data_IF_345189877737
#
_entry.id   IF_345189877737
#
_cell.length_a   1.000
_cell.length_b   1.000
_cell.length_c   1.000
_cell.angle_alpha   90.00
_cell.angle_beta   90.00
_cell.angle_gamma   90.00
#
_symmetry.space_group_name_H-M   'P 1'
#
loop_
_entity.id
_entity.type
_entity.pdbx_description
1 polymer ?
#
# COMPACT_ATOMS: atom_id res chain seq x y z
N UNK A 1 5.37 22.20 10.05
CA UNK A 1 4.20 22.04 10.54
C UNK A 1 4.62 20.90 11.60
N UNK A 2 3.50 20.87 12.41
CA UNK A 2 3.28 19.76 13.78
C UNK A 2 2.64 18.67 12.98
N UNK A 3 2.77 17.64 12.53
CA UNK A 3 2.06 16.82 12.16
C UNK A 3 1.68 15.62 13.23
N UNK A 4 0.50 15.26 12.74
CA UNK A 4 0.34 13.22 13.23
C UNK A 4 0.75 12.20 12.11
N UNK A 5 1.31 11.38 12.78
CA UNK A 5 1.76 10.39 11.89
C UNK A 5 0.49 9.55 12.79
N UNK A 6 -0.24 8.46 11.82
CA UNK A 6 -0.98 7.48 12.94
C UNK A 6 -0.37 6.29 12.17
N UNK A 7 0.33 5.26 12.89
CA UNK A 7 0.76 4.00 12.09
C UNK A 7 2.62 4.45 12.05
N UNK A 8 3.03 5.53 12.69
CA UNK A 8 4.14 5.55 12.33
C UNK A 8 5.65 4.97 13.30
N UNK A 9 5.01 3.81 13.82
CA UNK A 9 6.18 2.45 14.04
C UNK A 9 5.68 1.90 13.17
N UNK A 10 5.13 1.27 12.44
CA UNK A 10 4.86 0.73 11.06
C UNK A 10 5.98 0.70 10.24
N UNK A 11 6.29 -0.42 8.92
CA UNK A 11 7.22 -0.33 8.39
C UNK A 11 7.66 0.80 7.51
N UNK A 12 6.31 1.03 6.72
CA UNK A 12 6.50 2.94 6.05
C UNK A 12 6.13 3.74 6.85
N UNK A 13 5.71 3.59 8.33
CA UNK A 13 5.62 4.70 8.92
C UNK A 13 7.18 5.05 9.71
N UNK A 14 7.82 3.95 9.57
CA UNK A 14 9.33 4.15 9.97
C UNK A 14 10.07 5.51 8.90
N UNK A 15 9.53 5.06 8.07
CA UNK A 15 10.18 5.52 6.60
C UNK A 15 9.83 7.12 6.40
N UNK A 16 8.71 7.76 6.40
CA UNK A 16 7.51 8.40 6.27
C UNK A 16 8.04 9.79 7.62
N UNK A 17 8.45 9.30 9.17
CA UNK A 17 8.91 9.72 10.15
C UNK A 17 10.49 10.20 9.65
N UNK A 18 11.12 9.53 9.14
CA UNK A 18 12.64 10.09 8.93
C UNK A 18 12.21 10.92 7.70
N UNK A 19 11.44 10.71 6.57
CA UNK A 19 11.62 12.10 5.41
C UNK A 19 10.70 13.16 6.37
N UNK A 20 9.65 12.92 6.79
CA UNK A 20 9.45 14.23 7.77
C UNK A 20 10.37 14.97 8.59
N UNK A 21 10.93 14.34 9.45
CA UNK A 21 12.20 15.09 10.32
C UNK A 21 12.99 15.74 9.13
N UNK A 22 13.64 15.07 8.39
CA UNK A 22 14.97 15.46 7.03
C UNK A 22 14.06 17.26 6.40
N UNK A 23 13.01 17.01 6.61
CA UNK A 23 11.95 18.21 5.85
C UNK A 23 11.58 19.06 6.71
N UNK A 24 12.18 19.14 8.22
CA UNK A 24 12.30 19.96 9.53
C UNK A 24 10.60 20.41 9.92
N UNK A 25 10.03 19.06 10.03
CA UNK A 25 8.55 18.95 10.88
C UNK A 25 8.26 18.11 12.07
N UNK A 26 8.37 18.97 13.40
CA UNK A 26 7.41 18.55 14.27
C UNK A 26 6.63 17.25 14.00
N UNK A 27 6.63 16.25 14.74
CA UNK A 27 5.76 15.34 13.98
C UNK A 27 5.41 14.48 16.13
N UNK A 28 4.31 14.11 15.90
CA UNK A 28 3.64 13.34 16.97
C UNK A 28 3.48 11.71 16.40
N UNK A 29 3.45 10.58 16.81
CA UNK A 29 3.33 9.65 16.37
C UNK A 29 1.78 9.24 17.24
N UNK A 30 0.93 8.38 16.45
CA UNK A 30 0.10 7.77 17.31
C UNK A 30 0.00 6.06 16.85
N UNK A 31 0.26 5.09 17.93
CA UNK A 31 0.27 3.87 17.53
C UNK A 31 0.08 2.93 18.43
N UNK A 32 -0.97 1.71 17.63
CA UNK A 32 -1.11 1.09 19.11
C UNK A 32 -0.52 -0.16 19.60
N UNK A 33 1.04 -0.19 18.49
CA UNK A 33 1.72 -1.21 19.05
C UNK A 33 1.23 -2.84 18.76
N UNK A 34 0.95 -2.94 18.03
CA UNK A 34 -0.05 -4.44 17.87
C UNK A 34 0.96 -5.63 18.04
N UNK A 35 0.74 -6.57 18.98
CA UNK A 35 1.86 -7.78 19.36
C UNK A 35 2.15 -8.18 17.99
N UNK A 36 1.09 -8.35 17.06
CA UNK A 36 0.87 -9.23 15.92
C UNK A 36 2.23 -8.79 14.63
N UNK A 37 2.32 -7.61 15.01
CA UNK A 37 3.13 -6.49 14.08
C UNK A 37 4.07 -5.95 14.44
N UNK A 38 4.48 -5.58 15.39
CA UNK A 38 5.79 -4.88 16.54
C UNK A 38 6.40 -6.22 17.58
N UNK A 39 7.47 -6.33 17.61
CA UNK A 39 7.96 -7.24 19.14
C UNK A 39 7.92 -6.34 20.15
N UNK A 40 7.88 -6.51 21.24
CA UNK A 40 7.76 -6.27 22.53
C UNK A 40 9.15 -4.99 22.44
N UNK A 41 8.40 -4.24 23.26
CA UNK A 41 10.15 -2.88 23.60
C UNK A 41 10.75 -1.89 23.39
N UNK A 42 9.19 -1.30 22.11
CA UNK A 42 8.78 -0.11 21.69
C UNK A 42 8.92 1.03 23.31
N UNK A 43 9.95 1.77 23.51
CA UNK A 43 9.88 3.01 24.25
C UNK A 43 8.80 4.04 24.33
N UNK A 44 8.82 4.97 25.09
CA UNK A 44 7.93 5.89 24.86
C UNK A 44 8.04 7.00 23.11
N UNK A 45 9.23 6.26 22.56
CA UNK A 45 9.60 7.41 21.21
C UNK A 45 9.65 6.23 20.05
N UNK A 46 9.29 6.83 18.99
CA UNK A 46 9.85 5.99 17.81
C UNK A 46 10.68 7.13 16.86
N UNK A 47 11.54 6.74 16.68
CA UNK A 47 12.73 7.83 15.80
C UNK A 47 13.10 9.38 16.38
N UNK A 48 12.61 9.28 17.98
CA UNK A 48 13.02 10.39 18.25
C UNK A 48 11.57 11.44 18.26
N UNK A 49 10.13 10.88 17.84
CA UNK A 49 9.23 11.57 17.79
C UNK A 49 8.59 11.00 19.25
N UNK A 50 7.86 11.98 19.78
CA UNK A 50 6.31 11.81 20.63
C UNK A 50 5.55 11.06 19.99
N UNK A 51 5.88 9.60 20.84
CA UNK A 51 4.74 8.66 20.79
C UNK A 51 3.59 8.46 21.85
N UNK A 52 2.63 8.40 21.21
CA UNK A 52 1.29 8.33 21.91
C UNK A 52 0.83 6.98 21.64
N UNK A 53 1.27 5.92 22.37
CA UNK A 53 0.70 4.44 22.73
C UNK A 53 -1.07 4.64 22.76
N UNK A 54 -1.23 4.11 21.58
CA UNK A 54 -3.19 3.93 21.80
C UNK A 54 -3.85 3.96 19.94
N UNK A 55 -4.87 3.35 20.27
CA UNK A 55 -5.44 2.98 19.07
C UNK A 55 -6.21 3.70 18.18
N UNK A 56 -6.05 3.92 17.32
CA UNK A 56 -7.02 5.53 16.67
C UNK A 56 -8.48 4.85 16.92
N UNK A 57 -9.12 4.45 17.07
CA UNK A 57 -10.65 4.07 17.36
C UNK A 57 -10.56 4.80 19.07
N UNK A 58 -9.38 4.98 20.05
CA UNK A 58 -9.89 5.61 20.76
C UNK A 58 -10.14 7.32 20.64
N UNK A 59 -11.40 7.75 20.67
CA UNK A 59 -11.30 9.09 20.37
C UNK A 59 -11.01 10.07 20.93
N UNK A 60 -11.19 9.60 22.53
CA UNK A 60 -10.17 10.70 23.48
C UNK A 60 -9.08 10.65 23.28
N UNK A 61 -7.63 9.74 22.73
CA UNK A 61 -6.68 9.16 22.77
C UNK A 61 -6.22 10.36 21.51
N UNK A 62 -7.51 10.22 20.46
CA UNK A 62 -6.95 10.71 19.05
C UNK A 62 -7.44 12.24 19.34
N UNK A 63 -8.29 12.43 19.68
CA UNK A 63 -8.44 14.25 20.26
C UNK A 63 -6.89 14.90 21.03
N UNK A 64 -6.39 14.33 21.83
CA UNK A 64 -5.49 14.61 22.55
C UNK A 64 -4.10 14.69 21.43
N UNK A 65 -4.22 13.61 20.81
CA UNK A 65 -2.91 13.91 19.97
C UNK A 65 -3.16 14.46 18.58
N UNK A 66 -4.64 15.44 18.44
CA UNK A 66 -4.72 16.70 17.29
C UNK A 66 -4.10 17.41 18.18
N UNK A 67 -4.17 17.76 19.26
CA UNK A 67 -3.85 19.14 20.03
C UNK A 67 -2.49 19.84 19.07
N UNK A 68 -2.80 20.86 18.78
CA UNK A 68 -1.52 21.98 18.12
C UNK A 68 -1.41 21.25 16.80
N UNK A 69 -2.17 20.04 16.02
CA UNK A 69 -1.33 19.54 14.56
C UNK A 69 -2.25 20.47 13.66
N UNK A 70 -1.30 20.74 12.71
CA UNK A 70 -2.05 21.05 11.65
C UNK A 70 -2.21 20.54 10.64
N UNK A 71 -1.83 19.41 10.80
CA UNK A 71 -2.05 18.33 9.57
C UNK A 71 -1.91 16.40 9.63
N UNK A 72 -2.63 15.65 9.11
CA UNK A 72 -2.36 14.58 9.45
C UNK A 72 -2.11 13.66 8.18
N UNK A 73 -1.19 12.64 9.15
CA UNK A 73 -0.80 11.08 7.49
C UNK A 73 -1.11 10.09 8.36
N UNK A 74 -2.20 9.36 7.52
CA UNK A 74 -2.73 8.26 7.83
C UNK A 74 -2.26 6.81 7.69
N UNK A 75 -1.78 6.21 8.25
CA UNK A 75 -0.89 5.24 7.58
C UNK A 75 -1.09 4.22 8.84
N UNK A 76 -2.18 4.00 10.07
CA UNK A 76 -2.70 3.09 10.44
C UNK A 76 -3.53 2.64 9.71
N UNK A 77 -3.47 1.24 10.11
CA UNK A 77 -4.65 0.37 9.55
C UNK A 77 -3.95 -1.26 9.57
N UNK A 78 -5.33 -1.87 10.17
CA UNK A 78 -4.96 -3.58 9.11
C UNK A 78 -4.61 -3.98 8.04
N UNK A 79 -3.42 -4.56 8.18
CA UNK A 79 -3.33 -4.88 6.37
C UNK A 79 -3.11 -6.17 6.15
N UNK A 80 -2.72 -6.45 4.49
CA UNK A 80 -3.33 -7.93 3.98
C UNK A 80 -4.36 -8.25 3.33
N UNK A 81 -4.54 -9.46 3.11
CA UNK A 81 -5.66 -9.74 2.34
C UNK A 81 -6.48 -10.86 3.22
N UNK A 82 -5.98 -10.24 3.90
CA UNK A 82 -7.13 -11.44 4.86
C UNK A 82 -6.64 -13.06 4.37
N UNK A 83 -7.14 -13.87 5.81
CA UNK A 83 -7.10 -15.34 5.49
C UNK A 83 -8.35 -15.80 5.45
N UNK A 84 -9.51 -15.62 5.99
CA UNK A 84 -10.58 -15.94 5.53
C UNK A 84 -11.80 -14.66 6.16
N UNK A 85 -13.15 -15.28 5.82
CA UNK A 85 -14.64 -14.15 6.25
C UNK A 85 -14.24 -13.69 7.89
N UNK A 86 -13.75 -14.45 8.43
CA UNK A 86 -13.72 -14.43 9.98
C UNK A 86 -12.85 -13.23 10.09
N UNK A 87 -12.18 -12.50 9.31
CA UNK A 87 -11.52 -11.03 9.34
C UNK A 87 -11.63 -9.95 9.39
N UNK A 88 -12.81 -10.65 8.30
CA UNK A 88 -13.78 -8.68 8.13
C UNK A 88 -14.23 -7.90 9.27
N UNK A 89 -14.70 -8.67 10.30
CA UNK A 89 -14.93 -7.82 11.54
C UNK A 89 -13.58 -6.47 11.88
N UNK A 90 -12.11 -7.24 12.36
CA UNK A 90 -11.38 -6.50 12.77
C UNK A 90 -10.98 -5.40 11.40
N UNK A 91 -10.76 -5.80 10.34
CA UNK A 91 -10.68 -4.64 9.15
C UNK A 91 -11.78 -3.59 9.27
N UNK A 92 -13.03 -4.17 9.44
CA UNK A 92 -13.86 -2.72 9.17
C UNK A 92 -13.78 -1.99 10.15
N UNK A 93 -13.34 -2.43 11.64
CA UNK A 93 -12.80 -2.15 13.11
C UNK A 93 -12.00 -1.25 12.89
N UNK A 94 -10.56 -1.59 12.64
CA UNK A 94 -9.61 -1.21 12.86
C UNK A 94 -9.56 -0.08 11.85
N UNK A 95 -9.92 -0.33 10.23
CA UNK A 95 -9.39 0.36 9.20
C UNK A 95 -10.62 1.35 9.01
N UNK A 96 -12.26 1.21 9.31
CA UNK A 96 -13.22 1.61 8.74
C UNK A 96 -13.45 2.55 9.98
N UNK A 97 -14.26 2.10 11.15
CA UNK A 97 -14.30 2.66 12.45
C UNK A 97 -13.17 3.90 13.11
N UNK A 98 -11.64 3.17 12.50
CA UNK A 98 -10.57 4.29 13.24
C UNK A 98 -10.66 5.22 12.31
N UNK A 99 -10.78 5.17 11.25
CA UNK A 99 -10.73 6.30 10.05
C UNK A 99 -11.60 7.36 10.52
N UNK A 100 -13.21 6.93 10.36
CA UNK A 100 -14.37 7.48 10.80
C UNK A 100 -14.23 8.29 12.38
N UNK A 101 -13.90 8.12 13.20
CA UNK A 101 -12.92 8.27 14.77
C UNK A 101 -12.02 9.45 14.33
N UNK A 102 -10.76 9.51 13.82
CA UNK A 102 -9.92 10.09 13.41
C UNK A 102 -10.34 11.04 12.38
N UNK A 103 -11.44 11.04 11.90
CA UNK A 103 -11.74 12.64 10.82
C UNK A 103 -12.92 13.05 11.89
N UNK A 104 -13.74 12.71 12.31
CA UNK A 104 -14.33 13.06 13.26
C UNK A 104 -13.69 14.01 14.02
N UNK A 105 -12.32 13.32 14.87
CA UNK A 105 -11.73 14.28 15.77
C UNK A 105 -10.73 15.29 15.00
N UNK A 106 -10.41 15.43 14.07
CA UNK A 106 -9.92 16.19 13.26
C UNK A 106 -10.86 17.39 12.71
N UNK A 107 -12.43 17.03 12.39
CA UNK A 107 -13.32 17.95 12.03
C UNK A 107 -13.43 19.19 13.57
N UNK A 108 -13.61 18.37 14.74
CA UNK A 108 -13.16 19.15 15.75
C UNK A 108 -12.38 19.90 16.26
N UNK A 109 -10.99 19.31 16.10
CA UNK A 109 -9.60 19.82 16.13
C UNK A 109 -9.47 21.14 15.76
N UNK A 110 -10.37 21.53 14.13
CA UNK A 110 -10.00 22.27 13.01
C UNK A 110 -9.03 21.79 12.03
N UNK A 111 -8.76 20.70 12.00
CA UNK A 111 -7.62 19.85 10.98
C UNK A 111 -7.89 19.96 9.72
N UNK A 112 -7.62 20.53 9.12
CA UNK A 112 -8.17 20.33 7.25
C UNK A 112 -7.50 19.69 6.40
N UNK A 113 -6.61 19.00 6.39
CA UNK A 113 -5.44 18.67 5.25
C UNK A 113 -5.05 17.37 6.08
N UNK A 114 -5.37 16.56 5.06
CA UNK A 114 -5.02 14.97 5.55
C UNK A 114 -4.73 14.52 4.55
N UNK A 115 -3.40 13.84 4.67
CA UNK A 115 -3.10 12.71 3.70
C UNK A 115 -3.08 11.21 4.13
N UNK A 116 -4.18 10.63 3.62
CA UNK A 116 -4.60 9.23 3.49
C UNK A 116 -3.61 7.83 2.83
N UNK A 117 -2.98 7.21 3.55
CA UNK A 117 -2.76 5.75 3.21
C UNK A 117 -4.06 4.88 2.53
N UNK A 118 -4.10 4.83 1.26
CA UNK A 118 -4.89 3.98 0.70
C UNK A 118 -3.60 2.80 -0.14
N UNK A 119 -4.54 2.48 -1.59
CA UNK A 119 -3.79 1.24 -1.60
C UNK A 119 -4.46 0.74 -2.98
N UNK A 120 -3.46 0.31 -3.82
CA UNK A 120 -3.70 -0.41 -4.96
C UNK A 120 -5.07 -1.55 -4.95
N UNK A 121 -4.95 -2.28 -3.85
CA UNK A 121 -6.10 -3.18 -4.09
C UNK A 121 -7.73 -2.65 -4.05
N UNK A 122 -7.81 -1.38 -4.38
CA UNK A 122 -8.98 -0.67 -4.36
C UNK A 122 -9.56 -0.68 -6.33
N UNK A 123 -8.14 -1.61 -7.08
CA UNK A 123 -8.93 -1.60 -8.34
C UNK A 123 -9.17 -2.87 -9.15
N UNK A 124 -9.16 -3.81 -8.39
CA UNK A 124 -9.01 -5.40 -8.06
C UNK A 124 -8.17 -6.23 -9.39
N UNK A 125 -8.93 -6.23 -10.53
CA UNK A 125 -8.08 -6.92 -11.28
C UNK A 125 -7.29 -5.77 -12.26
N UNK A 126 -7.54 -4.65 -12.32
CA UNK A 126 -7.33 -3.24 -12.84
C UNK A 126 -8.03 -3.18 -14.03
N UNK A 127 -7.12 -3.10 -15.08
CA UNK A 127 -7.05 -2.68 -16.84
C UNK A 127 -6.84 -3.56 -17.19
N UNK A 128 -7.28 -4.46 -18.45
CA UNK A 128 -6.62 -5.19 -19.61
C UNK A 128 -7.44 -4.85 -20.90
N UNK A 129 -6.39 -4.75 -22.04
CA UNK A 129 -6.18 -4.30 -23.53
C UNK A 129 -6.74 -5.49 -24.26
N UNK A 130 -7.68 -6.03 -24.98
CA UNK A 130 -8.15 -6.69 -25.98
C UNK A 130 -8.14 -5.76 -27.40
N UNK A 131 -7.07 -6.86 -28.17
CA UNK A 131 -7.33 -6.52 -29.52
C UNK A 131 -8.45 -5.92 -30.10
N UNK A 132 -9.79 -6.48 -30.35
CA UNK A 132 -10.89 -5.69 -30.64
C UNK A 132 -11.55 -4.98 -29.68
N UNK A 133 -11.52 -4.73 -28.50
CA UNK A 133 -12.33 -4.47 -27.81
C UNK A 133 -12.00 -3.09 -26.99
N UNK A 134 -10.69 -2.84 -27.17
CA UNK A 134 -9.88 -1.79 -26.20
C UNK A 134 -9.79 -2.36 -25.11
N UNK A 135 -9.56 -1.25 -24.33
CA UNK A 135 -9.39 -1.30 -22.47
C UNK A 135 -10.80 -1.71 -22.01
N UNK A 136 -10.42 -2.67 -21.29
CA UNK A 136 -11.36 -3.63 -20.57
C UNK A 136 -11.36 -4.05 -19.33
N UNK A 137 -12.37 -4.35 -18.45
CA UNK A 137 -12.78 -4.36 -16.94
C UNK A 137 -12.11 -6.01 -17.20
N UNK A 138 -11.13 -7.03 -16.64
CA UNK A 138 -11.59 -8.33 -16.68
C UNK A 138 -11.90 -8.75 -15.48
N UNK A 139 -12.81 -9.51 -15.73
CA UNK A 139 -13.66 -10.65 -14.71
C UNK A 139 -13.08 -11.59 -13.74
N UNK A 140 -13.04 -11.84 -12.65
CA UNK A 140 -12.23 -12.60 -11.95
C UNK A 140 -12.08 -13.77 -12.63
N UNK A 141 -10.60 -14.39 -12.34
CA UNK A 141 -10.16 -15.81 -12.94
C UNK A 141 -11.05 -16.81 -12.49
N UNK A 142 -11.13 -17.90 -13.31
CA UNK A 142 -11.82 -18.88 -13.24
C UNK A 142 -10.65 -20.25 -12.32
N UNK A 143 -11.02 -21.02 -10.98
CA UNK A 143 -10.48 -21.92 -10.58
C UNK A 143 -9.97 -23.13 -11.80
N UNK A 144 -10.81 -23.15 -12.66
CA UNK A 144 -10.87 -24.42 -13.73
C UNK A 144 -9.90 -23.71 -15.12
N UNK A 145 -9.92 -22.60 -15.31
CA UNK A 145 -8.40 -21.99 -15.79
C UNK A 145 -7.39 -21.87 -15.65
N UNK A 146 -7.55 -21.53 -13.96
CA UNK A 146 -6.02 -21.49 -13.17
C UNK A 146 -5.11 -22.80 -13.73
N UNK A 147 -6.47 -23.74 -12.83
CA UNK A 147 -5.82 -25.41 -13.03
C UNK A 147 -5.64 -25.81 -14.25
N UNK A 148 -6.09 -25.75 -15.24
CA UNK A 148 -5.58 -25.37 -16.55
C UNK A 148 -4.28 -25.06 -16.70
N UNK A 149 -3.65 -24.21 -16.58
CA UNK A 149 -2.96 -23.11 -16.82
C UNK A 149 -2.86 -22.36 -17.41
N UNK A 150 -4.00 -21.68 -17.42
CA UNK A 150 -4.25 -20.22 -18.13
C UNK A 150 -4.94 -18.99 -17.67
N UNK A 151 -3.47 -18.43 -16.87
CA UNK A 151 -3.64 -17.40 -15.98
C UNK A 151 -4.14 -16.15 -16.40
N UNK A 152 -3.94 -15.74 -17.65
CA UNK A 152 -4.47 -14.44 -18.48
C UNK A 152 -6.00 -14.21 -18.56
N UNK A 153 -6.44 -13.54 -17.84
CA UNK A 153 -7.79 -13.37 -17.67
C UNK A 153 -8.25 -13.21 -18.97
N UNK A 154 -9.41 -13.37 -19.19
CA UNK A 154 -10.34 -13.17 -20.87
C UNK A 154 -10.94 -12.18 -20.89
N UNK A 155 -11.37 -11.47 -22.10
CA UNK A 155 -11.84 -10.49 -22.11
C UNK A 155 -13.59 -10.99 -21.82
N UNK A 156 -14.35 -10.12 -21.31
CA UNK A 156 -15.84 -10.34 -21.04
C UNK A 156 -16.29 -9.84 -21.80
N UNK A 157 -15.76 -10.09 -23.58
CA UNK A 157 -16.71 -10.00 -24.68
C UNK A 157 -16.38 -11.35 -25.61
N UNK A 158 -15.39 -11.61 -25.69
CA UNK A 158 -14.82 -12.23 -26.84
C UNK A 158 -13.93 -13.43 -26.52
N UNK A 159 -13.51 -13.62 -25.37
CA UNK A 159 -13.27 -14.58 -24.57
C UNK A 159 -11.53 -14.36 -24.59
N UNK A 160 -10.79 -13.53 -25.40
CA UNK A 160 -9.50 -14.19 -25.53
C UNK A 160 -8.94 -13.43 -24.70
N UNK A 161 -7.40 -13.81 -24.15
CA UNK A 161 -6.69 -13.14 -23.32
C UNK A 161 -6.51 -11.86 -23.43
N UNK A 162 -6.26 -10.92 -22.54
CA UNK A 162 -6.21 -9.49 -22.07
C UNK A 162 -4.66 -9.36 -21.73
N UNK A 163 -4.24 -8.27 -22.73
CA UNK A 163 -2.85 -8.06 -22.23
C UNK A 163 -2.90 -6.68 -21.21
N UNK A 164 -2.00 -6.85 -20.24
CA UNK A 164 -2.52 -5.77 -18.99
C UNK A 164 -2.26 -4.65 -19.17
N UNK A 165 -2.96 -3.69 -19.00
CA UNK A 165 -2.98 -1.95 -19.06
C UNK A 165 -2.92 -1.48 -17.53
N UNK A 166 -1.99 -0.38 -18.03
CA UNK A 166 -2.04 0.45 -16.38
C UNK A 166 -2.98 1.07 -16.09
N UNK A 167 -3.54 0.93 -14.61
CA UNK A 167 -4.50 2.18 -14.07
C UNK A 167 -4.62 3.09 -13.78
N UNK A 168 -5.06 4.43 -13.84
CA UNK A 168 -4.82 5.95 -13.82
C UNK A 168 -6.06 5.60 -12.31
N UNK A 169 -5.74 6.82 -11.77
CA UNK A 169 -6.52 7.20 -10.69
C UNK A 169 -8.66 7.62 -10.68
N UNK A 170 -8.29 7.27 -12.47
CA UNK A 170 -10.25 7.85 -12.61
C UNK A 170 -10.43 5.96 -12.64
N UNK A 171 -9.84 4.88 -13.01
CA UNK A 171 -10.12 3.70 -12.69
C UNK A 171 -11.23 3.16 -11.80
N UNK A 172 -12.71 2.62 -11.96
CA UNK A 172 -13.40 2.45 -11.04
C UNK A 172 -12.88 1.41 -9.98
N UNK A 173 -13.52 1.45 -8.72
CA UNK A 173 -13.11 0.75 -7.77
C UNK A 173 -13.93 -0.80 -8.00
N UNK A 174 -13.14 -1.93 -7.51
CA UNK A 174 -13.52 -3.23 -7.68
C UNK A 174 -12.82 -4.12 -6.44
N UNK A 175 -13.36 -3.47 -5.71
CA UNK A 175 -12.51 -4.51 -4.21
C UNK A 175 -12.98 -5.58 -4.14
N UNK A 176 -11.88 -6.51 -4.24
CA UNK A 176 -12.29 -8.27 -3.93
C UNK A 176 -12.03 -8.80 -2.63
N UNK A 177 -11.68 -7.84 -1.60
CA UNK A 177 -11.43 -9.10 -0.60
C UNK A 177 -11.73 -8.00 0.90
N UNK A 178 -11.39 -8.20 2.02
CA UNK A 178 -11.69 -6.98 3.48
C UNK A 178 -11.04 -5.84 2.93
N UNK A 179 -9.57 -6.25 3.18
CA UNK A 179 -8.44 -5.28 3.09
C UNK A 179 -9.12 -4.28 1.64
N UNK A 180 -9.75 -4.63 0.69
CA UNK A 180 -9.70 -3.76 -0.21
C UNK A 180 -10.85 -2.66 -0.46
N UNK A 181 -11.78 -3.77 0.15
CA UNK A 181 -13.26 -2.78 0.78
C UNK A 181 -12.78 -1.98 2.02
N UNK A 182 -12.08 -2.12 3.10
CA UNK A 182 -11.77 -1.27 4.36
C UNK A 182 -11.22 0.15 3.28
N UNK A 183 -10.24 -0.06 2.42
CA UNK A 183 -9.16 0.81 1.99
C UNK A 183 -10.31 2.01 0.86
N UNK A 184 -11.21 1.24 0.37
CA UNK A 184 -12.19 1.92 -0.46
C UNK A 184 -13.21 2.79 0.55
N UNK A 185 -13.64 2.09 1.78
CA UNK A 185 -14.33 2.72 2.57
C UNK A 185 -14.16 3.96 3.26
N UNK A 186 -12.13 3.93 3.39
CA UNK A 186 -11.64 5.06 4.05
C UNK A 186 -11.53 6.42 3.14
N UNK A 187 -11.29 5.65 1.63
CA UNK A 187 -11.58 7.09 0.64
C UNK A 187 -12.86 7.60 0.51
N UNK A 188 -13.92 6.96 0.47
CA UNK A 188 -15.03 7.24 1.04
C UNK A 188 -15.86 8.47 2.07
N UNK A 189 -15.03 7.78 3.55
CA UNK A 189 -15.25 9.05 4.32
C UNK A 189 -14.66 10.11 4.45
N UNK A 190 -13.20 9.66 3.65
CA UNK A 190 -12.66 11.32 3.84
C UNK A 190 -13.25 12.37 2.86
N UNK A 191 -13.59 11.41 1.63
CA UNK A 191 -14.10 12.39 0.70
C UNK A 191 -15.54 13.29 1.17
N UNK A 192 -15.97 12.26 2.00
CA UNK A 192 -17.42 13.08 2.73
C UNK A 192 -17.04 13.87 3.63
N UNK A 193 -16.21 13.79 4.37
CA UNK A 193 -15.60 14.39 5.81
C UNK A 193 -14.85 15.99 4.70
N UNK A 194 -14.08 15.54 4.18
CA UNK A 194 -13.96 17.15 3.06
C UNK A 194 -15.44 17.79 2.66
N UNK A 195 -15.91 17.41 2.29
CA UNK A 195 -17.14 17.96 1.16
C UNK A 195 -17.63 18.75 2.52
N UNK A 196 -17.68 18.04 3.77
CA UNK A 196 -18.60 18.66 4.90
C UNK A 196 -17.64 19.57 5.64
N UNK A 197 -16.55 19.87 6.20
CA UNK A 197 -15.46 20.69 6.29
C UNK A 197 -14.71 21.12 5.89
N UNK A 198 -14.33 21.20 4.58
CA UNK A 198 -13.97 22.42 3.45
C UNK A 198 -12.47 21.96 3.56
N UNK A 199 -12.66 20.56 4.21
CA UNK A 199 -10.78 20.30 4.29
C UNK A 199 -9.82 19.30 2.83
N UNK A 200 -9.10 19.28 2.55
CA UNK A 200 -8.41 18.67 1.96
C UNK A 200 -7.79 17.41 2.14
N UNK A 201 -7.82 16.23 1.26
CA UNK A 201 -7.38 14.76 0.98
C UNK A 201 -6.79 14.61 0.20
N UNK A 202 -5.36 14.06 0.35
CA UNK A 202 -4.48 13.26 -0.84
C UNK A 202 -4.77 11.93 -0.65
N UNK A 203 -5.06 11.20 -1.40
CA UNK A 203 -5.40 9.27 -1.00
C UNK A 203 -4.35 9.13 -2.11
N UNK A 204 -3.42 8.36 -1.25
CA UNK A 204 -2.19 7.73 -1.85
C UNK A 204 -2.45 6.22 -1.79
N UNK A 205 -2.57 5.93 -3.24
CA UNK A 205 -3.08 4.67 -3.63
C UNK A 205 -1.47 3.64 -3.34
N UNK A 206 -0.56 3.31 -2.82
CA UNK A 206 0.12 2.54 -2.68
C UNK A 206 0.39 1.34 -3.77
N UNK A 207 0.98 1.38 -4.48
CA UNK A 207 1.43 0.18 -5.23
C UNK A 207 2.56 -0.85 -4.33
N UNK A 208 2.90 -1.59 -5.15
CA UNK A 208 3.92 -2.86 -4.14
C UNK A 208 5.15 -2.31 -3.31
N UNK A 209 4.80 -1.73 -1.93
CA UNK A 209 6.52 -1.21 -1.36
C UNK A 209 6.88 -2.45 -0.82
N UNK A 210 7.99 -2.09 -1.35
CA UNK A 210 9.18 -2.90 -0.62
C UNK A 210 10.46 -1.99 0.08
N UNK A 211 11.23 -2.53 0.69
CA UNK A 211 12.76 -1.91 0.83
C UNK A 211 13.33 -2.77 2.31
N UNK A 212 13.82 -2.16 3.36
CA UNK A 212 14.95 -2.27 4.89
C UNK A 212 13.80 -2.16 5.23
N UNK A 213 13.34 -2.88 6.40
CA UNK A 213 12.86 -2.98 7.31
C UNK A 213 10.87 -3.30 7.13
N UNK A 214 11.04 -3.79 5.83
CA UNK A 214 10.21 -4.97 5.01
C UNK A 214 9.65 -5.73 6.47
N UNK A 215 8.72 -6.21 6.75
CA UNK A 215 8.21 -6.93 8.20
C UNK A 215 8.36 -8.82 7.40
N UNK A 216 8.85 -9.77 7.68
CA UNK A 216 8.82 -10.75 7.11
C UNK A 216 8.43 -11.62 8.49
N UNK A 217 8.54 -13.22 7.59
CA UNK A 217 7.82 -14.39 8.44
C UNK A 217 5.91 -14.01 9.23
N UNK A 218 5.52 -13.06 8.63
CA UNK A 218 4.30 -12.49 8.88
C UNK A 218 3.26 -13.47 8.08
N UNK A 219 1.78 -13.89 8.61
CA UNK A 219 1.00 -14.04 7.25
C UNK A 219 0.82 -13.54 6.27
N UNK A 220 0.64 -11.89 6.23
CA UNK A 220 0.39 -10.75 5.61
C UNK A 220 1.93 -10.46 5.32
N UNK A 221 3.23 -11.16 4.62
CA UNK A 221 4.60 -10.83 4.23
C UNK A 221 4.15 -10.81 2.46
N UNK A 222 4.51 -9.34 2.08
CA UNK A 222 4.45 -9.26 0.61
C UNK A 222 5.36 -10.28 0.24
N UNK A 223 5.14 -10.30 -1.72
CA UNK A 223 6.03 -11.42 -2.20
C UNK A 223 7.83 -11.35 -1.54
N UNK A 224 7.72 -10.11 -2.01
CA UNK A 224 9.10 -9.42 -1.29
C UNK A 224 10.19 -10.14 -0.39
N UNK A 225 9.02 -9.80 0.77
CA UNK A 225 9.82 -10.83 2.14
C UNK A 225 9.58 -12.23 2.14
N UNK A 226 8.95 -12.84 1.67
CA UNK A 226 8.68 -14.33 1.14
C UNK A 226 9.53 -14.71 0.76
N UNK A 227 10.19 -13.86 -0.65
CA UNK A 227 11.30 -14.33 -1.27
C UNK A 227 12.77 -14.32 -0.59
N UNK A 228 12.42 -12.76 0.21
CA UNK A 228 13.58 -12.64 1.20
C UNK A 228 14.26 -13.94 2.08
N UNK A 229 13.20 -14.09 2.61
CA UNK A 229 13.28 -14.81 3.53
C UNK A 229 13.61 -16.79 3.23
N UNK A 230 13.00 -17.05 1.87
CA UNK A 230 13.56 -18.71 1.32
C UNK A 230 14.92 -18.26 1.26
N UNK A 231 15.48 -17.06 0.52
CA UNK A 231 16.88 -17.25 0.06
C UNK A 231 17.62 -16.97 1.27
N UNK A 232 17.29 -16.67 2.03
CA UNK A 232 18.40 -16.50 3.43
C UNK A 232 18.43 -17.69 3.96
N UNK A 233 17.38 -18.76 4.17
CA UNK A 233 17.45 -20.12 4.34
C UNK A 233 18.25 -20.92 3.06
N UNK A 234 18.71 -20.24 2.47
CA UNK A 234 19.30 -21.38 1.15
C UNK A 234 18.19 -21.64 0.41
N UNK A 235 17.02 -21.53 0.16
CA UNK A 235 16.08 -22.39 0.24
C UNK A 235 15.62 -21.37 -1.27
N UNK A 236 15.09 -22.01 -2.70
CA UNK A 236 14.96 -21.48 -4.20
C UNK A 236 13.44 -20.79 -3.45
N UNK A 237 12.97 -19.80 -4.16
CA UNK A 237 11.84 -18.94 -3.75
C UNK A 237 11.02 -19.65 -4.97
N UNK A 238 9.37 -20.26 -4.05
CA UNK A 238 8.58 -20.34 -5.50
C UNK A 238 7.74 -19.49 -6.07
N UNK A 239 7.75 -19.27 -7.13
CA UNK A 239 7.20 -18.58 -8.04
C UNK A 239 5.75 -19.41 -8.29
N UNK A 240 4.76 -18.42 -7.83
CA UNK A 240 3.49 -19.05 -8.23
C UNK A 240 3.20 -18.56 -9.78
N UNK A 241 2.35 -19.41 -10.33
CA UNK A 241 1.44 -19.94 -11.76
C UNK A 241 2.53 -19.49 -12.39
N UNK A 242 3.09 -18.71 -13.77
CA UNK A 242 4.01 -18.78 -14.62
C UNK A 242 5.03 -17.49 -13.92
N UNK A 243 4.83 -17.09 -13.13
CA UNK A 243 5.98 -16.56 -13.00
C UNK A 243 5.49 -14.41 -13.70
N UNK A 244 4.77 -14.59 -14.38
CA UNK A 244 4.79 -13.43 -15.26
C UNK A 244 3.80 -12.70 -14.69
N UNK A 245 2.89 -12.61 -13.17
CA UNK A 245 2.23 -11.23 -12.72
C UNK A 245 2.99 -10.42 -12.65
N UNK A 246 2.31 -9.24 -12.84
CA UNK A 246 2.69 -7.42 -13.46
C UNK A 246 2.63 -7.09 -11.84
N UNK A 247 3.40 -6.54 -11.50
CA UNK A 247 3.34 -5.66 -10.05
C UNK A 247 4.32 -4.21 -10.36
N UNK A 248 4.02 -3.23 -9.93
CA UNK A 248 4.63 -1.90 -9.92
C UNK A 248 5.53 -2.12 -8.37
N UNK A 249 6.02 -2.32 -8.31
CA UNK A 249 7.32 -2.08 -6.94
C UNK A 249 7.72 -1.09 -7.23
N UNK A 250 7.19 -0.47 -5.73
CA UNK A 250 7.89 0.72 -5.57
C UNK A 250 8.52 1.28 -4.46
N UNK A 251 9.75 1.29 -4.11
CA UNK A 251 10.61 1.27 -2.91
C UNK A 251 10.22 2.36 -1.93
N UNK A 252 10.34 2.05 -0.73
CA UNK A 252 10.00 2.64 0.38
C UNK A 252 10.11 3.89 1.03
N UNK A 253 11.02 4.39 0.20
CA UNK A 253 11.73 5.72 0.41
C UNK A 253 10.84 6.71 -0.31
N UNK A 254 10.95 6.59 -2.01
CA UNK A 254 10.25 7.03 -2.90
C UNK A 254 8.74 6.91 -1.84
N UNK A 255 8.16 5.85 -1.53
CA UNK A 255 6.30 6.08 -1.20
C UNK A 255 6.65 7.45 0.49
N UNK A 256 7.72 6.98 1.10
CA UNK A 256 7.90 8.06 1.97
C UNK A 256 8.27 9.59 1.14
N UNK A 257 9.04 9.84 0.54
CA UNK A 257 8.84 11.14 -0.22
C UNK A 257 7.34 11.49 -0.74
N UNK A 258 7.17 10.82 -1.49
CA UNK A 258 5.20 10.72 -2.04
C UNK A 258 4.69 11.32 -0.78
N UNK A 259 4.54 10.46 0.03
CA UNK A 259 3.44 10.70 1.17
C UNK A 259 3.75 12.22 1.96
N UNK A 260 4.81 12.75 2.43
CA UNK A 260 4.97 14.19 3.14
C UNK A 260 5.10 14.71 1.86
N UNK A 261 5.37 14.95 1.00
CA UNK A 261 5.69 15.98 -0.27
C UNK A 261 3.54 16.15 -0.77
N UNK A 262 2.88 15.10 -0.51
CA UNK A 262 1.34 14.86 -0.44
C UNK A 262 1.08 16.22 0.58
N UNK A 263 1.25 16.12 1.71
CA UNK A 263 1.11 16.55 3.29
C UNK A 263 1.53 18.10 3.05
N UNK A 264 2.70 18.23 2.12
CA UNK A 264 2.95 19.83 2.12
C UNK A 264 2.46 20.53 1.17
N UNK A 265 2.14 20.28 -0.07
CA UNK A 265 1.81 20.60 -1.13
C UNK A 265 -0.19 20.44 -0.96
N UNK A 266 -0.73 21.92 -0.97
CA UNK A 266 -1.89 21.98 -1.03
C UNK A 266 -2.96 20.97 -2.31
N UNK A 267 -3.65 20.16 -1.64
CA UNK A 267 -4.39 19.72 -2.73
C UNK A 267 -5.75 20.26 -2.71
N UNK A 268 -6.78 20.98 -3.60
CA UNK A 268 -8.26 21.11 -3.31
C UNK A 268 -8.77 20.01 -3.57
N UNK A 269 -9.66 20.06 -2.64
CA UNK A 269 -10.58 19.32 -2.13
C UNK A 269 -9.66 17.55 -1.85
N UNK A 270 -10.41 16.91 -2.91
CA UNK A 270 -10.49 15.16 -2.62
C UNK A 270 -9.49 14.56 -3.78
N UNK A 271 -8.09 14.57 -3.62
CA UNK A 271 -7.19 14.10 -5.00
C UNK A 271 -6.96 12.67 -4.81
N UNK A 272 -6.94 11.80 -5.52
CA UNK A 272 -6.44 10.31 -5.34
C UNK A 272 -4.95 10.47 -6.22
N UNK A 273 -3.80 9.76 -5.67
CA UNK A 273 -2.77 9.48 -6.72
C UNK A 273 -2.43 8.12 -6.71
N UNK A 274 -2.12 7.19 -7.45
CA UNK A 274 -0.68 6.42 -7.42
C UNK A 274 0.49 6.44 -7.37
N UNK A 275 0.83 5.78 -6.27
CA UNK A 275 2.42 5.65 -5.54
C UNK A 275 3.47 4.52 -6.28
N UNK A 276 3.59 4.65 -7.44
CA UNK A 276 4.17 3.24 -8.32
C UNK A 276 5.29 3.96 -9.01
N UNK A 277 6.45 3.22 -9.09
CA UNK A 277 8.02 3.24 -9.96
C UNK A 277 8.06 3.65 -11.05
N UNK A 278 6.43 3.25 -11.99
CA UNK A 278 6.21 3.55 -13.07
C UNK A 278 6.79 2.86 -14.26
N UNK A 279 7.79 1.71 -13.60
CA UNK A 279 8.46 0.09 -14.19
C UNK A 279 7.91 -0.82 -13.93
N UNK A 280 6.74 -1.49 -14.95
CA UNK A 280 6.09 -2.56 -14.24
C UNK A 280 7.31 -3.91 -14.25
N UNK A 281 7.42 -4.59 -13.56
CA UNK A 281 7.97 -6.12 -13.22
C UNK A 281 7.54 -7.42 -13.00
N UNK A 282 7.53 -8.08 -13.54
CA UNK A 282 7.18 -9.32 -13.14
C UNK A 282 7.91 -10.17 -11.44
N UNK A 283 6.58 -10.61 -11.14
CA UNK A 283 6.92 -11.24 -9.68
C UNK A 283 8.36 -12.21 -9.77
N UNK A 284 8.10 -13.25 -11.34
CA UNK A 284 9.44 -14.16 -11.48
C UNK A 284 10.88 -12.86 -11.40
N UNK A 285 10.61 -11.34 -11.98
CA UNK A 285 11.77 -10.66 -12.24
C UNK A 285 12.40 -10.30 -11.23
N UNK A 286 11.68 -9.95 -9.89
CA UNK A 286 11.64 -9.75 -8.53
C UNK A 286 12.66 -10.98 -7.81
N UNK A 287 11.53 -12.50 -7.79
CA UNK A 287 12.34 -13.39 -7.54
C UNK A 287 13.97 -13.69 -8.08
N UNK A 288 14.29 -13.54 -9.68
CA UNK A 288 15.69 -13.54 -10.04
C UNK A 288 16.50 -12.50 -9.66
N UNK A 289 16.46 -11.26 -9.39
CA UNK A 289 16.70 -10.33 -8.69
C UNK A 289 17.51 -10.48 -7.59
N UNK A 290 16.59 -10.87 -6.71
CA UNK A 290 16.71 -11.15 -4.88
C UNK A 290 17.89 -12.51 -5.00
N UNK A 291 17.68 -13.47 -5.74
CA UNK A 291 18.45 -14.77 -6.14
C UNK A 291 19.70 -13.99 -6.37
N UNK A 292 19.57 -13.12 -7.40
CA UNK A 292 21.23 -12.60 -7.94
C UNK A 292 21.53 -12.20 -6.80
N UNK A 293 21.31 -10.97 -6.36
CA UNK A 293 21.61 -10.18 -4.77
C UNK A 293 22.43 -11.04 -3.54
N UNK A 294 21.19 -12.06 -3.08
CA UNK A 294 21.52 -13.08 -2.08
C UNK A 294 22.59 -13.86 -2.58
N UNK A 295 23.29 -14.34 -4.02
CA UNK A 295 23.75 -15.34 -4.14
C UNK A 295 23.12 -16.74 -3.81
N UNK A 296 21.63 -16.78 -3.99
CA UNK A 296 21.10 -17.94 -3.60
C UNK A 296 20.91 -18.41 -4.34
N UNK A 297 19.64 -19.66 -4.49
CA UNK A 297 19.37 -20.55 -5.72
C UNK A 297 18.59 -20.18 -6.64
N UNK A 298 18.47 -20.45 -7.86
CA UNK A 298 17.67 -19.95 -8.97
C UNK A 298 15.93 -20.04 -8.54
N UNK A 299 15.19 -19.17 -8.51
CA UNK A 299 13.59 -19.31 -8.79
C UNK A 299 13.05 -20.54 -9.16
N UNK A 300 12.20 -21.00 -8.47
CA UNK A 300 11.27 -22.22 -9.20
C UNK A 300 9.81 -21.99 -9.49
N UNK A 301 9.53 -21.98 -11.04
CA UNK A 301 8.30 -21.84 -11.32
C UNK A 301 7.16 -22.70 -11.06
N UNK A 302 6.40 -23.10 -9.93
CA UNK A 302 5.92 -23.86 -9.17
C UNK A 302 4.14 -24.42 -9.97
N UNK A 303 4.03 -23.41 -10.77
CA UNK A 303 2.26 -23.51 -11.51
C UNK A 303 1.17 -23.05 -10.28
N UNK A 304 1.57 -23.59 -8.67
CA UNK A 304 0.70 -23.37 -8.18
C UNK A 304 -0.13 -21.81 -7.83
N UNK A 305 -0.88 -21.71 -7.38
CA UNK A 305 -2.00 -20.43 -7.43
C UNK A 305 -2.89 -20.04 -6.55
N UNK A 306 -3.49 -19.18 -6.26
CA UNK A 306 -4.18 -18.70 -5.47
C UNK A 306 -5.27 -18.06 -5.68
N UNK A 307 -6.66 -18.43 -5.52
CA UNK A 307 -7.96 -17.95 -5.97
C UNK A 307 -8.30 -16.54 -5.14
N UNK A 308 -8.73 -15.60 -5.75
CA UNK A 308 -8.73 -14.05 -5.83
C UNK A 308 -7.30 -13.50 -5.75
N UNK A 309 -6.39 -13.33 -6.10
CA UNK A 309 -5.30 -13.25 -6.32
C UNK A 309 -5.08 -12.49 -7.65
N UNK A 310 -5.11 -11.04 -8.41
CA UNK A 310 -4.89 -10.06 -9.05
C UNK A 310 -4.28 -10.80 -10.01
N UNK A 311 -4.22 -10.74 -11.27
CA UNK A 311 -2.59 -11.27 -12.14
C UNK A 311 -2.33 -9.95 -12.23
N UNK A 312 -2.55 -9.15 -12.60
CA UNK A 312 -1.88 -7.43 -13.13
C UNK A 312 -2.21 -6.51 -12.52
N UNK A 313 -1.61 -5.79 -12.22
CA UNK A 313 -2.27 -5.03 -11.08
C UNK A 313 -0.62 -3.21 -11.52
N UNK A 314 -0.72 -2.93 -11.86
CA UNK A 314 0.22 -1.65 -12.52
C UNK A 314 0.11 -0.48 -12.40
N UNK A 315 0.51 0.63 -11.97
CA UNK A 315 0.37 1.89 -11.65
C UNK A 315 0.63 2.79 -13.22
N UNK A 316 -0.27 3.95 -13.41
CA UNK A 316 0.00 5.33 -13.88
C UNK A 316 0.30 5.95 -12.98
N UNK A 317 1.28 6.38 -12.94
CA UNK A 317 1.90 7.77 -11.82
C UNK A 317 1.64 9.01 -12.56
N UNK A 318 1.68 9.24 -13.52
CA UNK A 318 1.77 10.70 -14.45
C UNK A 318 0.90 11.49 -13.30
N UNK A 319 -0.11 11.32 -12.80
CA UNK A 319 -0.80 12.37 -12.00
C UNK A 319 0.01 13.07 -10.97
N UNK A 320 0.49 12.15 -10.02
CA UNK A 320 1.18 12.17 -9.21
C UNK A 320 2.67 13.08 -9.85
N UNK A 321 3.06 12.54 -10.53
CA UNK A 321 4.43 13.39 -11.48
C UNK A 321 4.32 14.97 -11.50
N UNK A 322 2.89 15.05 -12.26
CA UNK A 322 2.82 16.30 -12.71
C UNK A 322 2.09 16.94 -11.96
N UNK A 323 1.28 16.79 -10.60
CA UNK A 323 0.35 18.11 -10.08
C UNK A 323 1.33 18.21 -7.96
N UNK A 324 2.48 16.74 -7.94
CA UNK A 324 3.48 17.53 -6.86
C UNK A 324 4.91 17.10 -7.12
N UNK A 325 4.98 17.18 -8.35
CA UNK A 325 6.40 17.33 -9.17
C UNK A 325 7.20 15.78 -8.06
N UNK A 326 6.45 14.92 -8.10
CA UNK A 326 7.16 13.68 -7.80
C UNK A 326 7.92 13.04 -8.86
N UNK A 327 9.13 12.10 -8.27
CA UNK A 327 9.37 10.79 -9.11
C UNK A 327 10.20 10.54 -8.24
N UNK A 328 10.33 8.71 -8.49
CA UNK A 328 11.07 8.04 -8.07
C UNK A 328 12.39 7.92 -7.95
N UNK A 329 13.26 8.09 -7.04
CA UNK A 329 14.86 8.19 -6.81
C UNK A 329 15.23 6.77 -6.94
N UNK A 330 14.42 5.86 -6.68
CA UNK A 330 15.43 3.95 -6.54
C UNK A 330 15.19 3.32 -7.13
N UNK A 331 16.26 3.16 -7.97
CA UNK A 331 16.24 2.03 -9.24
C UNK A 331 15.68 0.67 -8.46
N UNK A 332 15.36 -0.21 -9.27
CA UNK A 332 15.06 -1.63 -9.01
C UNK A 332 15.94 -2.52 -8.48
N UNK A 333 16.91 -2.44 -9.42
CA UNK A 333 18.39 -3.14 -8.51
C UNK A 333 19.17 -2.81 -7.00
N UNK A 334 19.24 -1.77 -7.15
CA UNK A 334 19.18 -0.79 -5.97
C UNK A 334 18.81 -1.21 -4.78
N UNK A 335 17.32 -1.36 -5.40
CA UNK A 335 16.38 -1.67 -4.26
C UNK A 335 16.43 -2.91 -3.65
N UNK A 336 16.55 -3.49 -4.72
CA UNK A 336 16.54 -5.04 -4.50
C UNK A 336 18.03 -5.73 -3.46
N UNK A 337 19.23 -4.69 -3.80
CA UNK A 337 20.35 -4.66 -2.92
C UNK A 337 19.78 -4.07 -1.26
N UNK A 338 19.11 -2.76 -1.01
CA UNK A 338 18.83 -2.47 -0.31
C UNK A 338 18.27 -3.45 0.91
N UNK A 339 16.72 -4.12 0.22
CA UNK A 339 16.08 -4.98 0.81
C UNK A 339 16.31 -6.34 1.24
N UNK A 340 17.81 -6.67 0.65
CA UNK A 340 18.61 -7.88 0.83
C UNK A 340 19.60 -7.64 2.01
N UNK A 341 19.60 -6.14 2.28
CA UNK A 341 20.59 -5.84 3.87
C UNK A 341 21.83 -5.64 2.93
N UNK A 342 22.22 -5.16 1.56
CA UNK A 342 23.80 -4.89 1.29
C UNK A 342 23.74 -3.17 0.79
#
# INVERSE_FOLDING_TARGET
MRVLLTGGAGFIGRHVLRELFARGHEVRVLDSLRPDVHATGSGSTVGGAELVIADVRDAKAVDRALEGVEGVLHLAAKVGLGVDVGDLPDYASSNDAGTAVLLAAMARAGVKRLTLASSMVVYGEGLGRCEEHGAVRPPPRSAAAMAAGSFEPPCPVCGRPLAPELVDETTPFDPRNAYAISKVAQEFYANTWAQVTGGSVAALRYHNVYGPGMPRDTPYAGVAAIFTSALRRGEAPQVFEDGRQRRDFVHVRDVAAATVLACERHVSGVRAFNVGSGTPRTVGEMAHALARVLHGPKPVVTGHYRLGDVRHITADSSRLRRELNWLPQVDFDQGMAELAGL
#
